data_IF_342241515191
#
_entry.id   IF_342241515191
#
_cell.length_a   1.000
_cell.length_b   1.000
_cell.length_c   1.000
_cell.angle_alpha   90.00
_cell.angle_beta   90.00
_cell.angle_gamma   90.00
#
_symmetry.space_group_name_H-M   'P 1'
#
loop_
_entity.id
_entity.type
_entity.pdbx_description
1 polymer ?
#
# COMPACT_ATOMS: atom_id res chain seq x y z
N UNK A 1 7.89 55.78 -45.01
CA UNK A 1 7.56 56.13 -43.66
C UNK A 1 7.45 54.53 -42.61
N UNK A 2 8.17 54.11 -42.24
CA UNK A 2 8.76 53.34 -41.74
C UNK A 2 8.16 53.70 -39.37
N UNK A 3 7.64 52.91 -39.23
CA UNK A 3 7.57 53.02 -37.34
C UNK A 3 8.50 51.91 -36.95
N UNK A 4 9.90 52.33 -37.05
CA UNK A 4 10.51 51.50 -35.78
C UNK A 4 9.93 51.43 -34.30
N UNK A 5 9.96 50.14 -34.10
CA UNK A 5 9.28 49.77 -32.78
C UNK A 5 10.75 49.63 -31.57
N UNK A 6 10.46 50.63 -30.62
CA UNK A 6 11.79 50.39 -29.55
C UNK A 6 11.47 49.27 -28.25
N UNK A 7 12.37 48.70 -28.02
CA UNK A 7 12.80 47.42 -27.32
C UNK A 7 13.28 48.26 -26.39
N UNK A 8 12.44 47.86 -24.95
CA UNK A 8 12.83 48.42 -23.27
C UNK A 8 14.00 47.35 -22.77
N UNK A 9 15.34 47.42 -22.65
CA UNK A 9 16.15 46.28 -22.04
C UNK A 9 15.48 45.71 -20.62
N UNK A 10 15.37 44.60 -21.03
CA UNK A 10 15.27 43.85 -19.35
C UNK A 10 16.50 43.88 -18.45
N UNK A 11 16.27 44.32 -17.22
CA UNK A 11 17.54 44.24 -16.43
C UNK A 11 17.79 42.42 -16.40
N UNK A 12 19.42 42.47 -15.90
CA UNK A 12 19.78 41.16 -15.69
C UNK A 12 19.81 39.97 -14.79
N UNK A 13 19.27 40.68 -13.60
CA UNK A 13 19.82 40.73 -12.18
C UNK A 13 18.08 40.33 -11.58
N UNK A 14 17.59 39.93 -12.02
CA UNK A 14 16.11 39.21 -11.73
C UNK A 14 15.66 37.73 -11.50
N UNK A 15 17.15 37.23 -12.02
CA UNK A 15 16.45 35.62 -12.60
C UNK A 15 17.11 34.80 -11.51
N UNK A 16 17.12 35.55 -10.43
CA UNK A 16 18.62 34.36 -9.32
C UNK A 16 17.76 34.09 -8.03
N UNK A 17 16.59 33.59 -8.09
CA UNK A 17 15.59 32.96 -7.01
C UNK A 17 14.60 31.86 -7.78
N UNK A 18 14.99 31.55 -9.02
CA UNK A 18 14.28 29.87 -8.44
C UNK A 18 15.62 29.07 -8.60
N UNK A 19 16.08 28.92 -7.36
CA UNK A 19 16.89 27.48 -6.21
C UNK A 19 15.96 26.56 -7.08
N UNK A 20 16.10 25.54 -8.36
CA UNK A 20 16.31 24.36 -8.77
C UNK A 20 16.28 23.41 -7.59
N UNK A 21 15.45 23.17 -6.67
CA UNK A 21 15.41 21.48 -6.22
C UNK A 21 15.88 20.19 -6.72
N UNK A 22 16.68 20.64 -7.65
CA UNK A 22 17.34 19.29 -8.07
C UNK A 22 18.31 18.94 -7.65
N UNK A 23 18.60 17.59 -7.62
CA UNK A 23 19.96 16.37 -7.00
C UNK A 23 20.33 16.77 -5.60
N UNK A 24 19.75 17.27 -4.74
CA UNK A 24 20.50 17.50 -3.76
C UNK A 24 19.92 16.33 -2.23
N UNK A 25 18.48 15.65 -2.90
CA UNK A 25 18.28 14.80 -1.73
C UNK A 25 19.18 13.47 -1.76
N UNK A 26 19.52 12.86 -2.96
CA UNK A 26 20.12 11.67 -3.13
C UNK A 26 21.45 11.48 -2.09
N UNK A 27 21.92 12.21 -1.16
CA UNK A 27 23.09 12.39 -0.28
C UNK A 27 22.64 12.44 0.73
N UNK A 28 21.27 12.85 1.17
CA UNK A 28 21.23 13.07 2.58
C UNK A 28 21.05 11.77 3.76
N UNK A 29 21.88 11.88 4.47
CA UNK A 29 21.64 10.59 5.33
C UNK A 29 22.28 11.42 7.11
N UNK A 30 21.06 10.82 7.64
CA UNK A 30 21.26 10.93 9.45
C UNK A 30 21.99 9.78 9.99
N UNK A 31 22.82 9.73 10.98
CA UNK A 31 23.76 8.92 11.18
C UNK A 31 23.83 8.96 12.62
N UNK A 32 23.40 8.15 13.33
CA UNK A 32 22.71 7.59 14.47
C UNK A 32 24.21 6.74 15.35
N UNK A 33 24.52 7.10 16.74
CA UNK A 33 25.61 6.47 17.15
C UNK A 33 24.46 5.43 18.89
N UNK A 34 25.20 5.10 19.45
CA UNK A 34 24.59 4.27 20.00
C UNK A 34 24.27 4.99 21.62
N UNK A 35 25.03 6.30 21.41
CA UNK A 35 24.34 7.33 22.20
C UNK A 35 23.26 8.14 22.20
N UNK A 36 22.38 7.80 21.08
CA UNK A 36 21.61 8.74 20.83
C UNK A 36 22.28 9.69 19.53
N UNK A 37 23.21 9.68 19.41
CA UNK A 37 23.93 11.64 18.78
C UNK A 37 23.51 11.64 17.49
N UNK A 38 22.77 12.25 16.96
CA UNK A 38 21.91 12.27 15.29
C UNK A 38 23.12 13.48 14.87
N UNK A 39 23.75 12.81 13.57
CA UNK A 39 24.64 13.52 13.01
C UNK A 39 24.17 13.74 11.55
N UNK A 40 23.79 14.66 10.74
CA UNK A 40 23.67 15.18 8.94
C UNK A 40 24.84 14.98 8.30
N UNK A 41 24.52 13.65 7.26
CA UNK A 41 25.69 13.29 6.52
C UNK A 41 25.42 13.45 4.80
N UNK A 42 25.83 14.16 4.31
CA UNK A 42 25.94 14.89 2.91
C UNK A 42 27.29 14.11 2.60
N UNK A 43 26.70 12.65 1.55
CA UNK A 43 28.18 11.59 1.55
C UNK A 43 27.60 10.87 0.38
N UNK A 44 28.25 10.97 -0.45
CA UNK A 44 28.26 9.85 -1.77
C UNK A 44 28.07 8.79 -1.51
N UNK A 45 27.29 7.94 -2.20
CA UNK A 45 27.16 6.52 -2.46
C UNK A 45 28.36 5.42 -1.91
N UNK A 46 29.82 6.02 -2.64
CA UNK A 46 30.51 5.27 -2.35
C UNK A 46 31.57 5.42 -0.93
N UNK A 47 31.14 6.50 -0.20
CA UNK A 47 31.91 6.62 1.06
C UNK A 47 30.55 5.77 1.84
N UNK A 48 29.38 5.99 1.74
CA UNK A 48 28.71 4.61 2.25
C UNK A 48 29.01 3.32 2.03
N UNK A 49 29.41 2.92 0.92
CA UNK A 49 29.85 1.34 0.78
C UNK A 49 30.77 1.03 1.27
N UNK A 50 31.91 2.20 1.08
CA UNK A 50 33.11 2.36 2.10
C UNK A 50 33.11 1.71 3.53
N UNK A 51 32.36 2.66 4.53
CA UNK A 51 32.31 2.77 5.50
C UNK A 51 31.43 1.36 6.03
N UNK A 52 30.27 1.00 5.58
CA UNK A 52 29.69 0.16 6.22
C UNK A 52 29.92 -1.08 5.25
N UNK A 53 30.78 -1.10 4.42
CA UNK A 53 31.38 -2.73 3.67
C UNK A 53 30.31 -3.45 3.01
N UNK A 54 29.56 -2.85 2.77
CA UNK A 54 28.30 -3.32 1.89
C UNK A 54 28.41 -3.46 -0.14
N UNK A 55 27.70 -4.20 -0.65
CA UNK A 55 28.22 -4.13 -1.83
C UNK A 55 27.03 -3.38 -2.35
N UNK A 56 27.77 -2.39 -4.28
CA UNK A 56 26.73 -1.93 -4.47
C UNK A 56 25.49 -2.41 -4.80
N UNK A 57 25.02 -3.34 -5.14
CA UNK A 57 24.07 -4.25 -5.53
C UNK A 57 22.85 -4.03 -4.05
N UNK A 58 23.15 -3.90 -2.68
CA UNK A 58 22.70 -3.99 -1.52
C UNK A 58 21.99 -2.28 -1.30
N UNK A 59 23.28 -1.70 -2.11
CA UNK A 59 22.92 0.13 -1.90
C UNK A 59 22.20 0.59 -2.74
N UNK A 60 21.91 -0.32 -3.82
CA UNK A 60 21.11 0.23 -5.01
C UNK A 60 19.30 0.55 -4.69
N UNK A 61 18.90 -0.63 -3.55
CA UNK A 61 17.85 -0.87 -2.90
C UNK A 61 17.40 0.22 -1.96
N UNK A 62 18.51 0.89 -1.70
CA UNK A 62 18.26 2.23 -1.13
C UNK A 62 17.93 3.49 -1.93
N UNK A 63 18.34 3.08 -3.10
CA UNK A 63 18.30 4.39 -4.29
C UNK A 63 16.94 5.00 -4.02
N UNK A 64 16.88 6.61 -3.95
CA UNK A 64 15.62 7.03 -4.25
C UNK A 64 14.73 7.03 -5.60
N UNK A 65 15.78 6.91 -6.46
CA UNK A 65 15.03 7.11 -7.59
C UNK A 65 14.58 5.76 -8.25
N UNK A 66 15.16 4.50 -7.51
CA UNK A 66 14.63 3.28 -8.14
C UNK A 66 13.59 2.74 -6.91
N UNK A 67 12.51 2.66 -7.57
CA UNK A 67 11.39 1.37 -6.69
C UNK A 67 11.71 0.21 -6.57
N UNK A 68 12.72 -0.36 -5.60
CA UNK A 68 12.94 -1.47 -5.09
C UNK A 68 11.39 -1.93 -4.37
N UNK A 69 10.92 -3.29 -4.09
CA UNK A 69 10.02 -3.82 -3.15
C UNK A 69 10.89 -3.99 -1.29
N UNK A 70 9.84 -4.06 -0.64
CA UNK A 70 10.31 -3.88 0.30
C UNK A 70 11.11 -5.53 1.14
N UNK A 71 12.76 -4.83 1.75
CA UNK A 71 13.33 -6.08 2.32
C UNK A 71 14.30 -5.71 3.14
N UNK A 72 14.47 -6.66 3.96
CA UNK A 72 15.44 -6.79 5.03
C UNK A 72 16.69 -7.66 4.82
N UNK A 73 17.50 -7.40 4.58
CA UNK A 73 19.27 -7.56 4.10
C UNK A 73 19.82 -8.19 4.76
N UNK A 74 20.17 -8.98 6.13
CA UNK A 74 21.61 -9.46 6.55
C UNK A 74 22.91 -9.90 5.79
N UNK A 75 23.85 -8.29 5.80
CA UNK A 75 25.35 -8.89 5.58
C UNK A 75 26.22 -9.23 6.66
N UNK A 76 27.77 -8.87 6.37
CA UNK A 76 28.75 -9.23 7.05
C UNK A 76 28.59 -8.84 8.31
N UNK A 77 28.30 -7.06 8.22
CA UNK A 77 28.83 -6.27 8.90
C UNK A 77 27.50 -5.35 9.58
N UNK A 78 26.05 -5.69 8.23
CA UNK A 78 25.22 -4.54 8.14
C UNK A 78 23.65 -5.13 7.65
N UNK A 79 22.93 -4.49 8.43
CA UNK A 79 21.45 -4.79 8.24
C UNK A 79 21.03 -4.10 6.90
N UNK A 80 20.40 -3.65 5.84
CA UNK A 80 20.23 -3.02 4.93
C UNK A 80 18.60 -3.18 4.84
N UNK A 81 17.76 -2.06 5.16
CA UNK A 81 16.40 -2.40 5.22
C UNK A 81 15.74 -0.97 4.54
N UNK A 82 15.00 -2.00 3.61
CA UNK A 82 14.12 -1.13 3.03
C UNK A 82 12.86 -1.45 3.08
N UNK A 83 12.12 -0.81 4.12
CA UNK A 83 10.63 -0.93 4.39
C UNK A 83 9.63 0.60 3.93
N UNK A 84 9.08 0.82 2.76
CA UNK A 84 8.81 1.93 2.04
C UNK A 84 9.37 2.56 1.90
N UNK A 85 9.06 3.99 2.91
CA UNK A 85 9.63 5.18 3.22
C UNK A 85 10.87 4.87 4.24
N UNK A 86 11.12 4.27 5.29
CA UNK A 86 12.21 3.84 5.93
C UNK A 86 13.33 3.35 5.22
N UNK A 87 14.11 3.81 4.73
CA UNK A 87 15.46 3.02 3.74
C UNK A 87 16.76 3.45 4.98
N UNK A 88 17.42 2.38 5.66
CA UNK A 88 18.10 2.70 6.66
C UNK A 88 19.22 1.49 6.41
N UNK A 89 20.45 1.85 7.21
CA UNK A 89 21.97 0.77 7.41
C UNK A 89 22.04 1.18 8.73
N UNK A 90 21.71 -0.72 9.33
CA UNK A 90 22.00 -0.65 10.59
C UNK A 90 22.81 -1.63 10.85
N UNK A 91 24.01 -0.79 11.39
CA UNK A 91 25.26 -1.66 11.94
C UNK A 91 25.53 -2.20 13.21
N UNK A 92 25.86 -2.94 14.28
CA UNK A 92 26.28 -2.71 15.73
C UNK A 92 26.50 -2.30 16.46
N UNK A 93 26.96 -0.71 15.49
CA UNK A 93 27.06 0.37 16.84
C UNK A 93 26.09 1.76 15.85
N UNK A 94 25.63 1.80 14.86
CA UNK A 94 25.60 2.80 13.98
C UNK A 94 24.06 2.58 13.60
N UNK A 95 23.42 3.18 13.26
CA UNK A 95 22.30 3.19 12.12
C UNK A 95 22.29 4.84 11.20
N UNK A 96 22.58 4.38 9.70
CA UNK A 96 22.19 5.01 9.29
C UNK A 96 20.78 5.06 8.50
N UNK A 97 20.14 6.80 8.56
CA UNK A 97 19.03 6.32 7.71
C UNK A 97 18.81 7.47 6.42
N UNK A 98 18.22 7.11 5.54
CA UNK A 98 18.16 8.01 4.22
C UNK A 98 16.81 9.19 4.78
N UNK A 99 17.63 10.11 3.90
CA UNK A 99 16.04 11.22 3.89
C UNK A 99 15.67 11.53 4.97
N UNK A 100 16.47 12.68 5.45
CA UNK A 100 15.83 12.50 7.21
C UNK A 100 14.93 13.88 6.94
N UNK A 101 14.64 14.50 5.84
CA UNK A 101 13.56 15.65 6.12
C UNK A 101 12.86 15.28 5.90
N UNK A 102 12.05 13.77 4.91
CA UNK A 102 10.83 13.59 4.71
C UNK A 102 10.28 13.35 6.24
N UNK A 103 8.45 14.06 5.76
CA UNK A 103 7.84 13.98 6.55
C UNK A 103 7.49 12.49 7.49
N UNK A 104 7.40 11.53 6.32
CA UNK A 104 6.74 10.69 6.96
C UNK A 104 8.63 9.30 7.92
N UNK A 105 9.95 10.13 7.93
CA UNK A 105 10.97 9.80 8.45
C UNK A 105 11.35 10.21 9.66
N UNK A 106 11.17 11.51 9.72
CA UNK A 106 10.91 12.62 10.83
C UNK A 106 10.72 12.00 12.31
N UNK A 107 9.30 11.11 12.32
CA UNK A 107 9.56 10.86 13.40
C UNK A 107 10.00 9.58 14.15
N UNK A 108 10.62 8.74 12.49
CA UNK A 108 11.16 7.37 13.43
C UNK A 108 12.99 7.86 13.60
N UNK A 109 13.38 9.06 13.10
CA UNK A 109 14.36 9.70 13.55
C UNK A 109 14.21 10.10 14.96
N UNK A 110 13.41 10.76 15.36
CA UNK A 110 13.30 11.46 16.86
C UNK A 110 13.29 10.28 17.77
N UNK A 111 12.25 8.84 17.24
CA UNK A 111 12.19 7.75 18.04
C UNK A 111 13.35 7.14 18.06
N UNK A 112 14.52 7.10 17.07
CA UNK A 112 15.87 6.11 17.41
C UNK A 112 16.69 6.90 18.08
N UNK A 113 16.50 8.39 18.34
CA UNK A 113 17.37 9.10 19.34
C UNK A 113 16.79 9.11 20.72
N UNK A 114 15.86 8.84 20.67
CA UNK A 114 15.02 8.40 22.42
C UNK A 114 15.44 7.41 22.65
N UNK A 115 15.25 6.06 21.60
CA UNK A 115 15.48 4.80 22.01
C UNK A 115 16.52 4.05 22.53
N UNK A 116 17.36 4.39 21.31
CA UNK A 116 18.54 3.66 21.23
C UNK A 116 19.38 4.04 22.08
N UNK A 117 19.73 5.24 23.03
CA UNK A 117 20.74 5.04 24.44
C UNK A 117 20.36 4.29 24.89
N UNK A 118 21.62 3.62 25.73
CA UNK A 118 21.09 2.67 26.93
C UNK A 118 20.85 3.58 28.20
N UNK A 119 19.37 2.89 28.66
CA UNK A 119 19.07 3.17 29.64
C UNK A 119 19.43 3.45 31.11
N UNK A 120 20.72 2.76 31.16
CA UNK A 120 21.94 3.01 31.93
C UNK A 120 22.65 3.38 31.93
N UNK A 121 23.15 4.71 31.81
CA UNK A 121 24.30 5.60 32.09
C UNK A 121 24.00 6.01 33.73
N UNK A 122 24.72 5.60 34.51
CA UNK A 122 24.87 6.21 36.01
C UNK A 122 25.47 7.59 35.67
N UNK A 123 24.98 9.20 35.52
CA UNK A 123 26.10 10.12 35.43
C UNK A 123 27.00 9.68 36.36
N UNK A 124 28.46 10.16 36.29
CA UNK A 124 29.33 9.83 37.41
C UNK A 124 29.58 11.54 37.63
N UNK A 125 28.56 12.12 38.34
CA UNK A 125 28.30 12.95 39.45
C UNK A 125 29.03 12.30 40.99
N UNK A 126 30.46 12.81 40.91
CA UNK A 126 31.11 11.78 41.88
C UNK A 126 30.70 12.45 43.65
N UNK A 127 29.94 11.41 44.41
CA UNK A 127 30.41 11.56 45.54
C UNK A 127 30.12 10.34 46.11
N UNK A 128 30.89 9.66 46.48
CA UNK A 128 31.50 8.52 47.14
C UNK A 128 31.01 9.04 48.68
N UNK A 129 30.08 8.43 49.50
CA UNK A 129 30.01 7.68 50.81
C UNK A 129 29.41 6.98 51.01
N UNK A 130 29.16 5.74 51.80
CA UNK A 130 28.12 5.06 52.44
C UNK A 130 27.50 4.44 52.50
N UNK A 131 28.18 3.11 52.05
CA UNK A 131 27.30 1.25 52.59
C UNK A 131 25.84 1.78 53.07
N UNK A 132 24.94 0.93 52.29
CA UNK A 132 23.81 -0.24 53.22
C UNK A 132 23.54 -1.73 52.19
N UNK A 133 23.58 -2.68 52.53
CA UNK A 133 23.48 -3.62 52.02
C UNK A 133 21.84 -3.27 51.95
N UNK A 134 21.67 -3.66 50.61
CA UNK A 134 20.10 -4.32 50.19
C UNK A 134 20.41 -5.16 48.70
N UNK A 135 20.71 -6.04 49.67
CA UNK A 135 19.85 -7.51 48.13
C UNK A 135 18.72 -7.09 47.48
N UNK A 136 18.98 -6.45 46.27
CA UNK A 136 17.80 -6.12 45.42
C UNK A 136 18.39 -6.53 43.96
N UNK A 137 18.29 -7.90 43.84
CA UNK A 137 18.24 -8.50 42.36
C UNK A 137 16.95 -7.84 41.65
N UNK A 138 17.28 -6.67 41.09
CA UNK A 138 16.35 -6.11 40.08
C UNK A 138 17.01 -6.28 38.83
N UNK A 139 16.47 -7.34 37.97
CA UNK A 139 16.74 -7.81 36.62
C UNK A 139 17.84 -7.21 35.58
N UNK A 140 19.09 -8.31 35.93
CA UNK A 140 19.29 -8.45 34.50
C UNK A 140 18.30 -8.46 33.22
N UNK A 141 18.06 -7.00 33.15
CA UNK A 141 16.68 -6.77 31.72
C UNK A 141 18.07 -7.45 30.75
N UNK A 142 18.03 -8.37 30.32
CA UNK A 142 18.84 -8.32 29.00
C UNK A 142 18.63 -8.03 27.80
N UNK A 143 19.59 -6.74 27.79
CA UNK A 143 19.44 -5.83 27.58
C UNK A 143 20.01 -5.66 25.74
N UNK A 144 18.78 -6.00 24.75
CA UNK A 144 18.84 -6.50 23.49
C UNK A 144 19.81 -5.57 22.42
N UNK A 145 20.36 -6.52 21.75
CA UNK A 145 22.03 -6.15 20.99
C UNK A 145 21.54 -4.31 20.02
N UNK A 146 22.19 -3.73 19.85
CA UNK A 146 21.89 -2.39 19.38
C UNK A 146 21.35 -2.66 18.00
N UNK A 147 21.78 -3.69 17.46
CA UNK A 147 20.87 -3.62 16.20
C UNK A 147 19.49 -3.98 15.80
N UNK A 148 19.02 -4.95 17.39
CA UNK A 148 17.73 -5.28 17.08
C UNK A 148 16.91 -4.00 17.71
N UNK A 149 17.17 -3.76 18.59
CA UNK A 149 16.63 -1.99 19.00
C UNK A 149 16.63 -0.89 17.77
N UNK A 150 17.23 -0.79 17.01
CA UNK A 150 17.67 -0.09 15.75
C UNK A 150 16.22 -1.11 14.63
N UNK A 151 16.10 -1.90 14.47
CA UNK A 151 15.25 -2.99 13.80
C UNK A 151 13.86 -2.82 13.71
N UNK A 152 13.63 -3.02 15.52
CA UNK A 152 12.47 -2.64 16.30
C UNK A 152 11.79 -1.45 16.24
N UNK A 153 12.33 -0.81 16.14
CA UNK A 153 12.09 0.82 16.13
C UNK A 153 12.03 0.95 14.67
N UNK A 154 12.11 0.48 13.47
CA UNK A 154 12.08 0.58 12.35
C UNK A 154 10.17 -0.33 12.13
N UNK A 155 10.56 -1.30 12.47
CA UNK A 155 9.49 -1.90 12.28
C UNK A 155 8.02 -1.79 12.52
N UNK A 156 8.36 -1.27 14.39
CA UNK A 156 7.40 -0.58 15.13
C UNK A 156 6.59 0.95 14.23
N UNK A 157 7.74 1.58 13.83
CA UNK A 157 7.23 2.26 12.92
C UNK A 157 6.29 2.09 11.35
N UNK A 158 7.06 1.15 10.70
CA UNK A 158 6.35 0.93 9.61
C UNK A 158 5.17 0.38 9.87
N UNK A 159 4.85 -0.28 10.85
CA UNK A 159 3.52 -1.54 11.53
C UNK A 159 2.69 -0.59 11.54
N UNK A 160 3.43 0.75 12.29
CA UNK A 160 2.42 1.66 13.61
C UNK A 160 1.81 2.50 11.67
N UNK A 161 2.58 3.35 11.16
CA UNK A 161 2.22 3.89 10.06
C UNK A 161 1.43 3.29 9.19
N UNK A 162 1.64 1.85 8.82
CA UNK A 162 0.44 1.35 8.16
C UNK A 162 -1.24 0.82 8.50
N UNK A 163 -1.07 0.41 9.99
CA UNK A 163 -2.04 0.60 10.95
C UNK A 163 -3.06 1.47 10.69
N UNK A 164 -2.18 3.01 10.85
CA UNK A 164 -2.87 4.21 11.31
C UNK A 164 -3.54 4.71 9.32
N UNK A 165 -2.47 4.18 8.61
CA UNK A 165 -3.49 4.94 7.21
C UNK A 165 -4.91 3.63 7.10
N UNK A 166 -4.83 2.30 7.72
CA UNK A 166 -5.54 1.69 7.49
C UNK A 166 -7.10 2.23 8.27
N UNK A 167 -6.84 2.70 9.22
CA UNK A 167 -7.68 3.25 10.36
C UNK A 167 -8.22 4.27 9.94
N UNK A 168 -7.41 5.10 9.42
CA UNK A 168 -7.78 6.42 8.39
C UNK A 168 -8.77 6.03 7.23
N UNK A 169 -8.30 5.34 6.10
CA UNK A 169 -9.18 4.67 5.05
C UNK A 169 -10.61 3.85 5.79
N UNK A 170 -10.59 2.82 6.63
CA UNK A 170 -11.81 2.51 7.36
C UNK A 170 -12.88 3.82 7.61
N UNK A 171 -12.28 4.22 8.08
CA UNK A 171 -12.93 6.17 9.22
C UNK A 171 -13.75 6.56 8.22
N UNK A 172 -13.28 6.73 6.61
CA UNK A 172 -13.15 7.24 5.55
C UNK A 172 -14.01 6.55 4.41
N UNK A 173 -13.95 5.04 4.36
CA UNK A 173 -14.99 4.02 3.65
C UNK A 173 -16.41 3.63 4.16
N UNK A 174 -16.42 3.59 5.68
CA UNK A 174 -18.08 2.77 5.97
C UNK A 174 -18.87 4.10 5.82
N UNK A 175 -18.75 5.71 5.96
CA UNK A 175 -19.73 6.95 6.13
C UNK A 175 -19.83 7.13 3.96
N UNK A 176 -19.05 6.63 3.36
CA UNK A 176 -18.92 6.42 2.07
C UNK A 176 -19.82 5.73 1.46
N UNK A 177 -19.76 4.34 1.96
CA UNK A 177 -20.51 3.75 1.32
C UNK A 177 -21.99 3.57 1.77
N UNK A 178 -22.68 3.61 2.98
CA UNK A 178 -23.47 4.47 3.44
C UNK A 178 -24.28 5.45 2.95
N UNK A 179 -23.49 6.83 2.64
CA UNK A 179 -23.72 7.23 2.08
C UNK A 179 -24.13 6.88 0.38
N UNK A 180 -23.67 6.13 -0.29
CA UNK A 180 -23.77 5.71 -1.61
C UNK A 180 -25.13 4.59 -1.51
N UNK A 181 -25.30 3.54 -0.65
CA UNK A 181 -26.27 3.08 -0.21
C UNK A 181 -27.93 3.69 -0.29
N UNK A 182 -27.38 4.81 0.19
CA UNK A 182 -28.78 5.87 0.51
C UNK A 182 -29.36 6.66 -0.54
N UNK A 183 -27.92 6.79 -1.69
CA UNK A 183 -28.16 7.99 -2.68
C UNK A 183 -26.96 8.17 -3.51
N UNK A 184 -27.80 6.81 -4.88
CA UNK A 184 -26.43 6.57 -5.72
C UNK A 184 -26.89 7.85 -6.94
N UNK A 185 -25.27 8.45 -6.60
CA UNK A 185 -25.34 9.29 -7.20
C UNK A 185 -23.36 9.48 -7.94
N UNK A 186 -23.29 10.06 -9.25
CA UNK A 186 -21.99 10.03 -9.89
C UNK A 186 -20.93 10.44 -8.49
N UNK A 187 -21.13 11.77 -7.78
CA UNK A 187 -20.45 11.69 -6.84
C UNK A 187 -19.81 10.92 -5.73
N UNK A 188 -21.28 10.19 -5.01
CA UNK A 188 -20.61 9.04 -4.36
C UNK A 188 -19.73 7.80 -4.81
N UNK A 189 -20.38 7.41 -6.13
CA UNK A 189 -19.46 6.55 -6.57
C UNK A 189 -18.39 6.67 -7.14
N UNK A 190 -17.95 7.98 -7.10
CA UNK A 190 -16.82 8.40 -7.64
C UNK A 190 -15.59 8.30 -5.82
N UNK A 191 -16.63 8.76 -4.71
CA UNK A 191 -15.77 8.95 -3.65
C UNK A 191 -15.33 7.52 -3.27
N UNK A 192 -15.86 6.30 -3.50
CA UNK A 192 -16.59 5.01 -3.38
C UNK A 192 -15.25 4.40 -4.18
N UNK A 193 -14.90 4.56 -5.67
CA UNK A 193 -13.81 4.43 -6.29
C UNK A 193 -13.19 4.88 -5.86
N UNK A 194 -12.60 5.70 -5.49
CA UNK A 194 -11.64 6.42 -4.69
C UNK A 194 -10.71 5.84 -3.71
N UNK A 195 -11.50 5.89 -2.82
CA UNK A 195 -11.81 4.89 -1.40
C UNK A 195 -11.02 3.18 -2.14
N UNK A 196 -11.72 2.59 -3.12
CA UNK A 196 -11.26 1.80 -3.80
C UNK A 196 -10.04 1.52 -4.30
N UNK A 197 -9.75 2.41 -4.98
CA UNK A 197 -8.18 2.32 -5.31
C UNK A 197 -7.37 2.72 -4.08
N UNK A 198 -7.70 3.62 -3.52
CA UNK A 198 -6.96 3.84 -2.27
C UNK A 198 -6.35 2.27 -1.02
N UNK A 199 -7.59 1.82 -1.18
CA UNK A 199 -7.93 0.18 -0.63
C UNK A 199 -6.53 -0.73 -1.09
N UNK A 200 -6.40 -0.71 -2.50
CA UNK A 200 -6.27 -2.04 -3.42
C UNK A 200 -4.15 -1.68 -3.06
N UNK A 201 -4.02 -0.14 -3.18
CA UNK A 201 -2.95 0.30 -2.81
C UNK A 201 -2.27 0.14 -1.79
N UNK A 202 -3.02 0.46 -0.50
CA UNK A 202 -2.53 0.67 0.84
C UNK A 202 -2.62 -1.21 1.18
N UNK A 203 -3.45 -2.35 0.78
CA UNK A 203 -3.72 -3.66 0.89
C UNK A 203 -2.26 -4.09 0.12
N UNK A 204 -1.60 -3.76 -0.77
CA UNK A 204 -0.56 -4.13 -1.83
C UNK A 204 0.91 -4.13 -1.21
N UNK A 205 0.58 -2.81 -0.48
CA UNK A 205 1.67 -2.64 0.80
C UNK A 205 2.02 -3.08 1.55
N UNK A 206 0.98 -3.19 2.38
CA UNK A 206 0.86 -4.23 3.87
C UNK A 206 1.38 -4.98 3.17
N UNK A 207 0.67 -6.18 2.17
CA UNK A 207 1.48 -7.50 1.70
C UNK A 207 2.85 -7.67 1.85
N UNK A 208 3.28 -6.46 1.30
CA UNK A 208 4.69 -6.75 0.73
C UNK A 208 5.60 -6.79 2.03
N UNK A 209 5.25 -6.20 3.02
CA UNK A 209 5.99 -5.73 4.21
C UNK A 209 5.74 -7.61 5.17
N UNK A 210 4.33 -8.07 5.25
CA UNK A 210 4.21 -9.40 5.46
C UNK A 210 5.15 -10.70 5.03
N UNK A 211 4.81 -10.15 3.61
CA UNK A 211 6.21 -11.57 2.56
C UNK A 211 7.51 -10.81 2.93
N UNK A 212 7.70 -10.23 3.31
CA UNK A 212 9.16 -9.82 3.55
C UNK A 212 9.35 -10.48 5.18
N UNK A 213 8.56 -10.54 6.11
CA UNK A 213 8.49 -10.77 7.49
C UNK A 213 8.35 -12.39 7.71
N UNK A 214 6.87 -13.31 6.28
CA UNK A 214 6.98 -14.47 6.64
C UNK A 214 8.46 -15.01 5.64
N UNK A 215 8.79 -14.36 4.48
CA UNK A 215 9.61 -14.94 4.55
C UNK A 215 11.67 -15.19 4.79
N UNK A 216 11.41 -14.09 5.99
CA UNK A 216 12.91 -13.74 6.75
C UNK A 216 12.45 -15.12 7.97
N UNK A 217 11.21 -15.12 8.41
CA UNK A 217 10.83 -15.92 9.67
C UNK A 217 10.78 -17.11 9.28
N UNK A 218 10.82 -17.94 7.63
CA UNK A 218 10.52 -19.21 7.33
C UNK A 218 12.24 -19.90 7.07
N UNK A 219 13.48 -18.68 7.11
CA UNK A 219 14.81 -19.19 7.06
C UNK A 219 16.00 -18.58 8.37
N UNK A 220 15.94 -19.39 8.99
CA UNK A 220 16.64 -19.34 10.40
C UNK A 220 18.53 -18.94 10.14
N UNK A 221 18.76 -19.15 8.54
CA UNK A 221 20.40 -18.60 8.10
C UNK A 221 20.19 -17.38 8.21
N UNK A 222 19.31 -16.70 7.46
CA UNK A 222 19.18 -15.21 7.04
C UNK A 222 18.35 -14.83 8.38
N UNK A 223 17.46 -15.40 9.26
CA UNK A 223 17.86 -14.44 10.75
C UNK A 223 19.28 -14.43 11.60
N UNK A 224 19.72 -15.88 11.49
CA UNK A 224 21.69 -15.64 12.04
C UNK A 224 22.01 -14.51 11.58
N UNK A 225 22.08 -13.94 9.95
CA UNK A 225 22.88 -12.85 9.45
C UNK A 225 22.51 -11.46 10.16
N UNK A 226 20.85 -11.82 10.52
CA UNK A 226 21.25 -10.03 11.13
C UNK A 226 22.04 -10.43 12.72
N UNK A 227 22.40 -11.26 13.51
CA UNK A 227 23.25 -11.11 14.29
C UNK A 227 24.38 -10.48 14.52
N UNK A 228 24.68 -8.88 14.48
CA UNK A 228 25.81 -8.50 13.77
C UNK A 228 26.52 -8.26 15.25
N UNK A 229 26.33 -8.13 16.61
CA UNK A 229 27.02 -7.94 17.22
C UNK A 229 28.18 -9.41 17.40
N UNK A 230 26.89 -10.15 17.19
CA UNK A 230 27.44 -11.87 17.56
C UNK A 230 29.01 -12.12 16.86
N UNK A 231 28.96 -11.27 15.39
CA UNK A 231 29.71 -11.50 14.15
C UNK A 231 31.05 -11.13 14.71
N UNK A 232 30.84 -9.78 15.22
CA UNK A 232 31.78 -8.76 15.44
C UNK A 232 32.67 -8.87 16.43
N UNK A 233 31.88 -9.84 18.13
CA UNK A 233 32.97 -10.45 18.66
C UNK A 233 33.47 -11.64 18.57
N UNK A 234 32.76 -12.82 17.44
CA UNK A 234 33.72 -13.66 16.91
C UNK A 234 35.03 -13.59 16.06
N UNK A 235 34.76 -12.42 15.39
CA UNK A 235 36.07 -11.49 14.88
C UNK A 235 37.07 -11.61 15.58
N UNK A 236 36.83 -10.77 16.84
CA UNK A 236 37.66 -10.08 17.80
C UNK A 236 38.61 -11.43 18.34
N UNK A 237 38.30 -12.79 18.57
CA UNK A 237 39.02 -13.77 19.29
C UNK A 237 40.09 -14.03 18.02
N UNK A 238 41.24 -14.35 18.61
CA UNK A 238 42.40 -14.69 18.39
C UNK A 238 42.18 -15.73 18.11
N UNK A 239 42.77 -16.50 16.89
CA UNK A 239 42.81 -18.35 16.89
C UNK A 239 43.95 -18.56 17.75
N UNK A 240 43.50 -18.85 19.20
CA UNK A 240 44.16 -19.29 20.22
C UNK A 240 44.22 -20.36 20.70
N UNK A 241 45.06 -21.38 19.94
CA UNK A 241 45.88 -22.67 20.97
C UNK A 241 45.25 -23.89 20.63
N UNK A 242 45.66 -24.87 19.98
CA UNK A 242 46.18 -25.95 19.41
C UNK A 242 45.29 -27.23 20.29
N UNK A 243 44.94 -27.99 19.15
CA UNK A 243 45.15 -29.29 19.20
C UNK A 243 45.61 -30.06 17.89
N UNK A 244 46.72 -30.60 18.24
CA UNK A 244 47.25 -31.17 16.63
C UNK A 244 46.50 -32.05 15.87
N UNK A 245 45.91 -31.44 14.64
CA UNK A 245 44.96 -32.19 13.70
C UNK A 245 46.38 -33.34 13.02
N UNK A 246 46.04 -34.55 13.17
CA UNK A 246 46.92 -35.78 12.98
C UNK A 246 46.20 -35.97 11.55
N UNK A 247 46.63 -35.68 10.25
CA UNK A 247 46.75 -35.63 9.30
C UNK A 247 47.23 -36.74 9.06
N UNK A 248 46.60 -37.93 8.64
CA UNK A 248 46.58 -39.01 8.60
C UNK A 248 46.64 -38.79 6.43
N UNK A 249 47.73 -38.45 5.82
CA UNK A 249 47.01 -39.16 4.39
C UNK A 249 46.93 -40.35 3.61
N UNK A 250 45.75 -40.30 3.67
CA UNK A 250 45.09 -41.71 2.77
C UNK A 250 45.57 -41.59 1.35
N UNK A 251 46.40 -42.92 0.85
CA UNK A 251 46.77 -42.99 -0.30
C UNK A 251 45.88 -42.69 -1.26
N UNK A 252 46.17 -41.99 -3.06
CA UNK A 252 45.14 -42.14 -3.88
C UNK A 252 45.22 -43.33 -4.83
N UNK A 253 43.56 -43.56 -4.73
CA UNK A 253 42.89 -44.70 -5.73
C UNK A 253 42.21 -43.61 -6.82
N UNK A 254 43.11 -43.61 -7.87
CA UNK A 254 42.59 -43.21 -9.59
C UNK A 254 40.96 -43.74 -9.61
N UNK A 255 40.28 -42.90 -10.34
CA UNK A 255 39.15 -42.98 -11.27
C UNK A 255 38.14 -42.03 -10.56
N UNK A 256 37.95 -41.18 -10.94
CA UNK A 256 36.69 -41.00 -12.22
C UNK A 256 36.28 -39.33 -12.29
N UNK A 257 36.44 -39.17 -13.49
CA UNK A 257 35.83 -37.59 -13.54
C UNK A 257 34.20 -37.00 -13.69
N UNK A 258 34.63 -35.30 -13.41
CA UNK A 258 33.22 -34.64 -14.19
C UNK A 258 32.37 -34.10 -12.54
N UNK A 259 32.77 -33.46 -12.27
CA UNK A 259 31.93 -32.00 -11.70
C UNK A 259 30.16 -32.43 -10.92
N UNK A 260 30.59 -31.74 -9.92
CA UNK A 260 30.16 -30.67 -9.30
C UNK A 260 30.31 -30.12 -8.32
N UNK A 261 30.64 -28.61 -8.71
CA UNK A 261 31.36 -28.01 -7.55
C UNK A 261 30.80 -27.42 -6.61
N UNK A 262 30.16 -27.97 -6.00
CA UNK A 262 29.49 -27.83 -3.98
C UNK A 262 30.59 -27.13 -3.60
N UNK A 263 30.90 -25.65 -3.41
CA UNK A 263 31.76 -25.21 -2.66
C UNK A 263 31.55 -25.45 -1.14
N UNK A 264 31.32 -27.14 -1.01
CA UNK A 264 31.46 -27.41 0.91
C UNK A 264 31.79 -26.48 1.69
N UNK A 265 31.08 -25.71 2.98
CA UNK A 265 31.43 -25.18 3.83
C UNK A 265 30.91 -26.13 5.09
N UNK A 266 32.01 -27.05 4.57
CA UNK A 266 31.62 -28.06 6.51
C UNK A 266 32.96 -27.56 7.45
N UNK A 267 32.81 -27.59 8.77
CA UNK A 267 31.43 -27.76 9.14
C UNK A 267 31.86 -27.65 10.79
N UNK A 268 30.91 -26.68 11.06
CA UNK A 268 30.66 -26.87 12.66
C UNK A 268 29.35 -25.97 12.81
N UNK A 269 28.08 -26.16 12.59
CA UNK A 269 26.95 -25.24 12.94
C UNK A 269 26.25 -26.73 13.31
N UNK A 270 26.14 -27.28 14.32
CA UNK A 270 25.41 -27.98 15.22
C UNK A 270 25.30 -27.59 16.46
N UNK A 271 23.96 -27.40 17.08
CA UNK A 271 23.47 -26.09 18.37
C UNK A 271 23.82 -24.55 17.81
N UNK A 272 23.13 -24.22 17.66
CA UNK A 272 21.55 -24.13 18.43
C UNK A 272 20.75 -23.76 17.74
N UNK A 273 19.19 -24.29 17.81
CA UNK A 273 18.22 -24.00 17.27
C UNK A 273 18.00 -22.49 18.15
N UNK A 274 18.09 -22.11 19.39
CA UNK A 274 17.60 -21.68 20.61
C UNK A 274 18.74 -20.02 19.83
N UNK A 275 19.64 -20.15 19.11
CA UNK A 275 20.61 -19.10 18.82
C UNK A 275 19.53 -17.76 18.17
N UNK A 276 18.52 -17.99 17.75
CA UNK A 276 17.38 -16.97 16.90
C UNK A 276 16.17 -16.86 17.98
N UNK A 277 15.99 -17.16 18.83
CA UNK A 277 14.68 -17.31 19.40
C UNK A 277 14.65 -16.03 19.82
N UNK A 278 15.54 -14.83 19.87
CA UNK A 278 14.79 -13.43 20.56
C UNK A 278 14.37 -12.71 19.50
N UNK A 279 15.51 -13.12 18.46
CA UNK A 279 15.19 -12.28 17.10
C UNK A 279 13.08 -12.87 16.74
N UNK A 280 13.10 -14.31 16.47
CA UNK A 280 12.35 -14.81 16.10
C UNK A 280 11.02 -14.38 16.91
N UNK A 281 10.91 -13.99 18.34
CA UNK A 281 9.81 -13.49 18.98
C UNK A 281 9.85 -12.05 18.60
N UNK A 282 10.69 -12.09 18.62
CA UNK A 282 10.57 -9.66 17.94
C UNK A 282 9.66 -9.61 16.17
N UNK A 283 10.50 -10.24 15.88
CA UNK A 283 9.66 -10.83 14.45
C UNK A 283 8.47 -11.25 14.61
N UNK A 284 8.19 -12.19 15.18
CA UNK A 284 6.94 -12.81 14.77
C UNK A 284 5.68 -11.81 15.44
N UNK A 285 6.35 -11.09 16.70
CA UNK A 285 5.10 -10.22 17.10
C UNK A 285 4.57 -9.00 16.23
N UNK A 286 5.75 -8.44 15.47
CA UNK A 286 5.49 -7.75 13.88
C UNK A 286 4.73 -8.42 12.73
N UNK A 287 4.89 -9.79 12.89
CA UNK A 287 4.30 -10.52 11.61
C UNK A 287 2.80 -10.40 12.08
N UNK A 288 2.88 -10.95 13.51
CA UNK A 288 0.59 -10.62 13.72
C UNK A 288 0.06 -9.45 13.70
N UNK A 289 1.38 -8.41 14.00
CA UNK A 289 0.99 -7.26 13.87
C UNK A 289 0.10 -6.71 12.70
N UNK A 290 0.96 -6.72 11.54
CA UNK A 290 1.11 -6.88 10.42
C UNK A 290 -0.04 -7.39 9.25
N UNK A 291 0.11 -8.69 9.85
CA UNK A 291 -0.78 -9.81 9.22
C UNK A 291 -2.48 -9.08 10.43
N UNK A 292 -2.44 -8.79 11.30
CA UNK A 292 -3.74 -8.41 11.63
C UNK A 292 -4.55 -6.90 11.08
N UNK A 293 -3.08 -6.23 10.73
CA UNK A 293 -3.90 -5.08 9.66
C UNK A 293 -3.83 -5.38 8.63
N UNK A 294 -3.42 -6.55 7.53
CA UNK A 294 -4.24 -7.32 6.23
C UNK A 294 -5.44 -7.78 6.44
N UNK A 295 -5.83 -8.55 7.66
CA UNK A 295 -7.32 -8.78 7.33
C UNK A 295 -7.93 -7.70 8.03
N UNK A 296 -7.84 -6.72 8.44
CA UNK A 296 -8.76 -5.59 8.63
C UNK A 296 -8.94 -4.71 7.00
N UNK A 297 -8.01 -5.21 6.68
CA UNK A 297 -7.76 -4.19 4.85
C UNK A 297 -8.91 -5.38 3.80
N UNK A 298 -8.60 -6.88 4.21
CA UNK A 298 -9.41 -7.96 3.67
C UNK A 298 -11.26 -7.55 3.97
N UNK A 299 -11.22 -7.04 5.11
CA UNK A 299 -12.79 -7.66 5.56
C UNK A 299 -13.62 -5.80 5.34
N UNK A 300 -12.57 -4.90 4.98
CA UNK A 300 -12.94 -3.53 4.61
C UNK A 300 -12.85 -3.76 2.88
N UNK A 301 -12.06 -4.71 2.43
CA UNK A 301 -12.67 -4.77 0.67
C UNK A 301 -13.50 -5.32 0.19
N UNK A 302 -14.02 -6.86 1.16
CA UNK A 302 -15.17 -7.52 1.04
C UNK A 302 -16.18 -6.78 1.28
N UNK A 303 -16.60 -5.90 2.32
CA UNK A 303 -17.46 -5.07 2.63
C UNK A 303 -17.75 -3.96 1.45
N UNK A 304 -16.40 -3.32 1.05
CA UNK A 304 -16.76 -2.08 -0.06
C UNK A 304 -17.56 -3.38 -1.27
N UNK A 305 -16.70 -4.23 -1.67
CA UNK A 305 -17.25 -5.41 -2.75
C UNK A 305 -18.52 -5.79 -2.82
N UNK A 306 -18.92 -5.94 -1.74
CA UNK A 306 -20.15 -6.36 -1.70
C UNK A 306 -21.42 -4.93 -1.70
N UNK A 307 -21.04 -3.89 -1.28
CA UNK A 307 -21.66 -3.30 -1.53
C UNK A 307 -21.91 -2.48 -3.16
N UNK A 308 -20.15 -2.66 -3.75
CA UNK A 308 -20.91 -2.37 -5.00
C UNK A 308 -21.77 -3.42 -6.25
N UNK A 309 -21.75 -5.04 -5.84
CA UNK A 309 -23.01 -5.63 -5.82
C UNK A 309 -23.88 -5.44 -5.88
N UNK A 310 -24.12 -4.50 -4.44
CA UNK A 310 -26.05 -4.34 -4.29
C UNK A 310 -26.13 -2.81 -5.41
N UNK A 311 -25.24 -2.04 -4.96
CA UNK A 311 -25.44 -0.71 -6.12
C UNK A 311 -25.66 -1.16 -7.71
N UNK A 312 -25.05 -2.26 -7.80
CA UNK A 312 -25.08 -2.72 -9.19
C UNK A 312 -26.57 -3.38 -9.50
N UNK A 313 -27.39 -4.36 -8.63
CA UNK A 313 -28.17 -4.66 -8.80
C UNK A 313 -29.54 -3.35 -8.69
N UNK A 314 -29.40 -2.49 -7.81
CA UNK A 314 -30.31 -1.35 -7.69
C UNK A 314 -30.31 -0.57 -8.83
N UNK A 315 -29.17 -0.43 -9.28
CA UNK A 315 -29.18 0.33 -10.85
C UNK A 315 -29.79 -0.45 -11.49
N UNK A 316 -29.44 -1.28 -12.13
CA UNK A 316 -30.49 -2.89 -12.63
C UNK A 316 -31.65 -2.73 -12.69
N UNK A 317 -32.29 -2.97 -11.43
CA UNK A 317 -34.13 -2.77 -11.09
C UNK A 317 -34.30 -1.44 -11.38
N UNK A 318 -33.60 -0.51 -11.59
CA UNK A 318 -33.85 1.13 -12.14
C UNK A 318 -33.89 1.24 -13.29
N UNK A 319 -33.11 0.92 -14.33
CA UNK A 319 -33.24 0.91 -15.29
C UNK A 319 -33.87 -0.27 -15.91
N UNK A 320 -34.35 -1.67 -15.24
CA UNK A 320 -35.81 -2.07 -15.47
C UNK A 320 -37.31 -1.17 -15.49
N UNK A 321 -36.80 -0.18 -14.52
CA UNK A 321 -38.37 0.61 -14.49
C UNK A 321 -38.37 1.56 -15.12
N UNK A 322 -37.42 1.98 -15.76
CA UNK A 322 -37.19 2.61 -16.91
C UNK A 322 -37.44 1.86 -18.59
N UNK A 323 -36.95 1.00 -18.33
CA UNK A 323 -37.55 0.40 -19.52
C UNK A 323 -38.90 0.25 -19.61
N UNK A 324 -39.51 -0.04 -18.39
CA UNK A 324 -41.09 -0.69 -18.34
C UNK A 324 -41.68 0.89 -18.92
N UNK A 325 -41.50 1.80 -18.12
CA UNK A 325 -42.23 3.08 -18.48
C UNK A 325 -42.09 3.47 -19.96
N UNK A 326 -40.92 3.18 -20.60
CA UNK A 326 -40.59 3.53 -21.87
C UNK A 326 -41.65 2.90 -23.05
N UNK A 327 -41.28 1.64 -22.48
CA UNK A 327 -42.53 0.68 -23.37
C UNK A 327 -43.92 1.36 -22.93
N UNK A 328 -44.46 1.82 -21.95
CA UNK A 328 -46.16 2.61 -21.92
C UNK A 328 -45.64 3.66 -22.77
N UNK A 329 -44.94 4.47 -22.55
CA UNK A 329 -45.11 5.46 -23.19
C UNK A 329 -45.14 5.11 -24.87
N UNK A 330 -44.23 4.51 -25.22
CA UNK A 330 -43.86 4.22 -26.39
C UNK A 330 -45.42 3.57 -27.26
N UNK A 331 -45.95 2.59 -26.38
CA UNK A 331 -47.08 1.93 -26.97
C UNK A 331 -48.51 3.09 -26.76
N UNK A 332 -48.57 3.97 -25.98
CA UNK A 332 -49.58 5.27 -26.04
C UNK A 332 -49.63 6.13 -27.29
N UNK A 333 -48.04 6.38 -27.47
CA UNK A 333 -47.68 7.15 -28.68
C UNK A 333 -47.89 6.42 -30.07
N UNK A 334 -48.02 5.16 -30.40
CA UNK A 334 -48.42 4.48 -31.72
C UNK A 334 -49.54 4.69 -31.07
N UNK A 335 -50.78 4.03 -30.43
CA UNK A 335 -52.09 4.69 -30.64
C UNK A 335 -52.72 5.93 -30.71
N UNK A 336 -51.40 7.04 -30.03
CA UNK A 336 -52.35 8.41 -30.44
C UNK A 336 -52.08 8.87 -31.91
N UNK A 337 -50.82 8.00 -32.60
CA UNK A 337 -50.57 8.44 -33.65
C UNK A 337 -51.50 7.58 -34.91
N UNK A 338 -52.14 6.80 -34.52
CA UNK A 338 -53.03 6.21 -35.12
C UNK A 338 -54.02 6.61 -35.13
N UNK A 339 -54.76 7.26 -33.90
CA UNK A 339 -55.97 8.60 -34.11
C UNK A 339 -55.96 9.39 -34.52
N UNK A 340 -54.38 10.27 -34.71
CA UNK A 340 -53.99 11.57 -34.94
C UNK A 340 -53.98 10.99 -36.99
N UNK A 341 -53.77 10.14 -37.43
CA UNK A 341 -54.10 9.54 -38.90
C UNK A 341 -55.16 9.73 -39.48
N UNK A 342 -56.40 8.72 -38.45
CA UNK A 342 -57.68 8.95 -38.81
C UNK A 342 -57.99 10.16 -38.55
N UNK A 343 -58.27 10.66 -37.33
CA UNK A 343 -58.68 12.34 -37.24
C UNK A 343 -58.25 13.40 -38.43
N UNK A 344 -57.03 13.35 -39.05
CA UNK A 344 -56.26 14.18 -39.78
C UNK A 344 -56.83 13.84 -41.33
N UNK A 345 -56.99 12.63 -41.79
CA UNK A 345 -57.46 11.87 -42.79
C UNK A 345 -59.29 12.83 -42.74
N UNK A 346 -59.78 12.59 -41.46
CA UNK A 346 -61.21 13.47 -42.09
C UNK A 346 -61.22 14.52 -41.84
N UNK A 347 -60.36 14.91 -41.46
CA UNK A 347 -59.93 16.52 -40.82
C UNK A 347 -60.00 17.69 -42.10
N UNK A 348 -59.20 16.94 -43.24
CA UNK A 348 -59.00 17.31 -44.73
C UNK A 348 -60.65 18.20 -45.52
N UNK A 349 -60.61 19.17 -45.67
CA UNK A 349 -61.62 20.39 -46.51
C UNK A 349 -61.56 19.51 -48.10
N UNK A 350 -62.14 17.64 -47.90
CA UNK A 350 -61.88 17.39 -49.01
C UNK A 350 -63.80 17.22 -49.53
N UNK A 351 -64.59 17.27 -50.46
CA UNK A 351 -65.90 17.13 -49.89
C UNK A 351 -66.30 15.82 -50.73
N UNK A 352 -66.54 15.29 -49.38
CA UNK A 352 -67.28 13.49 -49.46
C UNK A 352 -68.35 13.56 -49.57
N UNK A 353 -69.23 12.34 -50.17
CA UNK A 353 -70.29 12.41 -50.91
C UNK A 353 -71.55 12.06 -49.62
N UNK A 354 -71.11 11.90 -48.22
CA UNK A 354 -71.86 12.02 -46.53
C UNK A 354 -72.07 13.37 -45.93
N UNK A 355 -71.30 13.64 -46.46
CA UNK A 355 -70.97 15.33 -45.91
C UNK A 355 -72.75 16.40 -46.02
N UNK A 356 -73.72 15.52 -46.84
CA UNK A 356 -75.33 15.83 -47.08
C UNK A 356 -75.73 14.82 -46.10
N UNK A 357 -76.50 15.54 -45.29
CA UNK A 357 -77.49 14.99 -43.85
C UNK A 357 -76.96 13.53 -42.89
N UNK A 358 -75.44 13.45 -43.00
CA UNK A 358 -74.78 12.88 -42.20
C UNK A 358 -73.98 13.22 -41.21
N UNK A 359 -74.21 14.10 -40.33
CA UNK A 359 -73.38 15.01 -39.69
C UNK A 359 -72.78 13.81 -38.33
N UNK A 360 -73.80 12.93 -38.06
CA UNK A 360 -73.18 12.25 -36.97
C UNK A 360 -72.19 10.94 -37.60
N UNK A 361 -71.47 10.61 -38.71
CA UNK A 361 -70.46 10.18 -39.12
C UNK A 361 -69.40 10.10 -38.36
N UNK A 362 -69.18 11.98 -38.31
CA UNK A 362 -67.46 12.24 -38.24
C UNK A 362 -67.80 11.95 -36.57
N UNK A 363 -68.65 12.12 -35.36
CA UNK A 363 -68.60 12.03 -34.27
C UNK A 363 -68.70 10.03 -34.15
N UNK A 364 -69.18 9.58 -35.09
CA UNK A 364 -68.97 7.81 -34.58
C UNK A 364 -67.74 7.53 -35.14
N UNK A 365 -67.07 8.13 -36.14
CA UNK A 365 -65.26 7.60 -36.81
C UNK A 365 -64.17 8.04 -35.44
N UNK A 366 -64.58 9.28 -35.17
CA UNK A 366 -63.96 9.41 -33.63
C UNK A 366 -64.15 8.57 -32.73
N UNK A 367 -65.35 8.31 -32.23
CA UNK A 367 -65.47 7.34 -31.25
C UNK A 367 -65.12 5.83 -31.17
N UNK A 368 -65.02 5.29 -32.90
CA UNK A 368 -64.68 4.37 -33.39
C UNK A 368 -62.81 4.02 -32.62
N UNK A 369 -62.53 4.74 -33.65
CA UNK A 369 -61.11 5.01 -33.56
C UNK A 369 -60.42 5.59 -31.92
N UNK A 370 -61.06 5.68 -31.26
CA UNK A 370 -60.19 6.32 -30.13
C UNK A 370 -60.75 4.71 -29.06
N UNK A 371 -61.88 4.13 -29.01
CA UNK A 371 -62.13 2.74 -28.63
C UNK A 371 -61.54 2.05 -28.94
N UNK A 372 -60.82 1.53 -30.42
CA UNK A 372 -60.17 0.36 -31.20
C UNK A 372 -58.70 1.15 -30.66
N UNK A 373 -57.95 2.17 -30.28
CA UNK A 373 -56.65 2.33 -30.09
C UNK A 373 -56.98 2.05 -28.71
N UNK A 374 -57.14 2.45 -27.68
CA UNK A 374 -57.66 2.37 -26.01
C UNK A 374 -57.93 0.48 -25.80
N UNK A 375 -58.36 -0.28 -27.06
CA UNK A 375 -58.28 -1.21 -26.99
C UNK A 375 -56.96 -2.11 -27.45
N UNK A 376 -56.22 -1.65 -28.51
CA UNK A 376 -55.02 -1.74 -28.66
C UNK A 376 -53.61 -1.21 -27.98
N UNK A 377 -53.83 -0.08 -27.10
CA UNK A 377 -53.39 -0.21 -26.43
C UNK A 377 -53.32 -0.83 -25.04
N UNK A 378 -54.56 -1.87 -24.45
CA UNK A 378 -54.80 -2.72 -23.64
C UNK A 378 -54.22 -3.88 -24.06
N UNK A 379 -54.43 -4.30 -25.22
CA UNK A 379 -53.50 -5.83 -25.96
C UNK A 379 -52.37 -5.71 -25.66
N UNK A 380 -51.52 -4.38 -26.09
CA UNK A 380 -49.89 -4.18 -26.02
C UNK A 380 -49.69 -4.58 -24.38
N UNK A 381 -50.09 -3.93 -23.81
CA UNK A 381 -49.87 -3.91 -22.28
C UNK A 381 -50.24 -5.40 -21.13
N UNK A 382 -51.33 -5.82 -21.91
CA UNK A 382 -51.40 -7.09 -21.96
C UNK A 382 -50.23 -8.08 -21.84
N UNK A 383 -50.16 -8.34 -23.38
CA UNK A 383 -49.01 -9.51 -23.70
C UNK A 383 -47.61 -8.64 -23.05
N UNK A 384 -47.31 -7.55 -22.77
CA UNK A 384 -46.13 -7.11 -22.09
C UNK A 384 -46.09 -8.24 -20.97
N UNK A 385 -47.13 -7.63 -20.41
CA UNK A 385 -47.57 -8.39 -18.73
C UNK A 385 -46.78 -10.08 -18.53
N UNK A 386 -47.90 -10.35 -19.44
CA UNK A 386 -47.40 -12.21 -19.44
C UNK A 386 -46.08 -12.49 -19.99
N UNK A 387 -45.62 -11.79 -20.63
CA UNK A 387 -44.24 -12.35 -21.46
C UNK A 387 -43.19 -11.42 -20.19
N UNK A 388 -43.35 -11.32 -18.81
CA UNK A 388 -42.49 -11.29 -18.05
C UNK A 388 -41.67 -9.36 -17.95
N UNK A 389 -42.29 -8.67 -18.64
CA UNK A 389 -41.39 -7.88 -19.74
C UNK A 389 -41.77 -6.43 -18.67
N UNK A 390 -43.10 -6.41 -18.24
CA UNK A 390 -43.43 -5.12 -17.64
C UNK A 390 -44.51 -6.37 -15.98
N UNK A 391 -43.46 -6.07 -14.56
CA UNK A 391 -43.87 -6.56 -13.41
C UNK A 391 -43.30 -8.07 -12.92
N UNK A 392 -42.26 -8.11 -12.49
CA UNK A 392 -42.99 -9.09 -11.46
C UNK A 392 -42.85 -8.58 -10.61
#
# INVERSE_FOLDING_TARGET
>A
MARDGHVVPADPQALMAGKKKTAKSSRSWALLDCAGESTVLDVDKYAIMHRVQIHARDLRILDPLLSYPSTILGREKAIVLNLEHIKAIITAEEVLLRDPSDENVIPVLEELQRRLPPVNQPQKDGRELTGEQNDVEAGEEDESPFEFRALEIALEAICSFLGARTTELETAAYPALDELTNKISSRNLDRVRKLKSAMTRLTARVQKVRDELEQLLDDDDDMADLYLSRKLTGASSPPSGSGPANWYPASPTIGSKISRASRASIATVRGDENDVEELEMLLEAYFMQIDGTLNKLTTLREYIDDTEDYINIQLDNHRNQLIQLELFLSSGTVCLSIYSLVAGIFGMNIPYTWNENHGYMFKWVCIVTGAGCALLFALITTYARYKGLVGS
#
